data_IF_594692966433
#
_entry.id   IF_594692966433
#
_cell.length_a   1.000
_cell.length_b   1.000
_cell.length_c   1.000
_cell.angle_alpha   90.00
_cell.angle_beta   90.00
_cell.angle_gamma   90.00
#
_symmetry.space_group_name_H-M   'P 1'
#
loop_
_entity.id
_entity.type
_entity.pdbx_description
1 polymer ?
#
# COMPACT_ATOMS: atom_id res chain seq x y z
N UNK A 1 -52.65 -25.03 27.01
CA UNK A 1 -51.64 -24.86 26.03
C UNK A 1 -51.13 -23.53 25.84
N UNK A 2 -49.46 -23.35 26.62
CA UNK A 2 -48.82 -22.80 26.26
C UNK A 2 -47.91 -22.08 25.21
N UNK A 3 -47.88 -21.12 24.85
CA UNK A 3 -47.33 -20.45 23.47
C UNK A 3 -46.11 -19.61 24.05
N UNK A 4 -45.12 -20.05 23.60
CA UNK A 4 -43.85 -19.20 23.58
C UNK A 4 -43.60 -18.35 22.87
N UNK A 5 -43.40 -17.21 22.97
CA UNK A 5 -43.23 -16.48 21.77
C UNK A 5 -41.91 -15.76 21.49
N UNK A 6 -41.33 -15.93 20.36
CA UNK A 6 -40.00 -15.56 20.27
C UNK A 6 -39.73 -14.36 19.84
N UNK A 7 -38.83 -13.44 21.25
CA UNK A 7 -38.70 -12.35 20.66
C UNK A 7 -37.15 -12.35 20.36
N UNK A 8 -37.09 -11.48 18.92
CA UNK A 8 -35.91 -11.34 18.20
C UNK A 8 -35.51 -9.71 18.89
N UNK A 9 -34.38 -10.12 19.75
CA UNK A 9 -33.77 -9.61 20.74
C UNK A 9 -32.35 -8.73 19.12
N UNK A 10 -32.84 -7.10 18.84
CA UNK A 10 -32.19 -6.43 18.31
C UNK A 10 -31.08 -6.20 18.75
N UNK A 11 -29.74 -6.56 18.32
CA UNK A 11 -28.03 -5.82 18.64
C UNK A 11 -27.60 -4.36 18.80
N UNK A 12 -27.96 -4.02 19.45
CA UNK A 12 -27.61 -2.14 19.88
C UNK A 12 -25.90 -2.12 18.61
N UNK A 13 -26.70 -1.89 17.51
CA UNK A 13 -25.62 -0.92 16.37
C UNK A 13 -24.74 -0.04 16.55
N UNK A 14 -24.81 0.01 17.82
CA UNK A 14 -23.57 1.46 18.52
C UNK A 14 -22.63 0.95 19.60
N UNK A 15 -22.29 -0.20 19.55
CA UNK A 15 -21.13 -0.61 19.86
C UNK A 15 -19.90 -0.89 19.41
N UNK A 16 -20.44 -1.07 18.08
CA UNK A 16 -19.53 -1.79 17.15
C UNK A 16 -18.96 -0.52 15.80
N UNK A 17 -19.92 1.11 16.09
CA UNK A 17 -19.62 1.85 15.73
C UNK A 17 -18.63 3.01 16.25
N UNK A 18 -17.74 2.82 17.53
CA UNK A 18 -16.56 3.18 17.84
C UNK A 18 -15.26 2.39 17.98
N UNK A 19 -15.76 1.41 17.31
CA UNK A 19 -14.39 0.38 16.93
C UNK A 19 -13.93 0.45 15.34
N UNK A 20 -14.92 0.39 14.58
CA UNK A 20 -14.76 0.52 12.97
C UNK A 20 -14.31 1.98 13.20
N UNK A 21 -14.24 2.85 12.96
CA UNK A 21 -12.97 4.14 13.30
C UNK A 21 -11.79 3.70 13.15
N UNK A 22 -10.90 3.39 14.54
CA UNK A 22 -9.82 3.21 14.69
C UNK A 22 -9.65 1.30 13.52
N UNK A 23 -10.29 1.07 12.98
CA UNK A 23 -9.62 -0.52 12.24
C UNK A 23 -10.00 -0.09 11.09
N UNK A 24 -10.76 1.30 10.26
CA UNK A 24 -10.72 1.63 9.21
C UNK A 24 -9.60 2.79 8.98
N UNK A 25 -9.08 3.14 9.70
CA UNK A 25 -7.82 4.10 9.71
C UNK A 25 -6.42 3.21 9.94
N UNK A 26 -7.00 1.76 10.62
CA UNK A 26 -5.44 1.47 10.35
C UNK A 26 -5.29 0.76 8.69
N UNK A 27 -6.88 0.13 8.61
CA UNK A 27 -6.50 -0.44 7.08
C UNK A 27 -5.81 0.12 5.93
N UNK A 28 -6.47 1.90 5.85
CA UNK A 28 -5.79 2.87 5.15
C UNK A 28 -4.56 2.90 5.34
N UNK A 29 -4.10 3.29 6.42
CA UNK A 29 -3.00 3.22 6.74
C UNK A 29 -1.64 1.68 5.87
N UNK A 30 -2.05 0.83 6.85
CA UNK A 30 -1.98 -0.47 5.66
C UNK A 30 -1.70 -0.54 4.49
N UNK A 31 -3.09 0.02 3.76
CA UNK A 31 -3.10 -0.37 2.17
C UNK A 31 -1.74 0.88 1.78
N UNK A 32 -1.50 2.00 2.56
CA UNK A 32 -0.88 2.82 1.72
C UNK A 32 1.19 2.18 1.96
N UNK A 33 1.01 2.14 3.43
CA UNK A 33 2.35 1.11 3.74
C UNK A 33 2.15 0.03 2.75
N UNK A 34 1.68 -1.16 2.62
CA UNK A 34 2.09 -2.14 1.54
C UNK A 34 2.15 -1.34 0.23
N UNK A 35 1.93 -0.52 -0.31
CA UNK A 35 1.77 0.03 -1.86
C UNK A 35 3.18 0.84 -1.81
N UNK A 36 3.96 1.34 -1.07
CA UNK A 36 4.87 1.96 -0.77
C UNK A 36 6.27 1.39 -0.26
N UNK A 37 5.67 0.52 0.57
CA UNK A 37 6.91 -0.72 1.04
C UNK A 37 7.45 -1.35 -0.14
N UNK A 38 5.96 -1.98 -0.71
CA UNK A 38 6.80 -3.26 -1.78
C UNK A 38 6.86 -2.32 -3.19
N UNK A 39 6.99 -1.11 -3.78
CA UNK A 39 7.04 -0.01 -4.60
C UNK A 39 8.54 -0.53 -5.33
N UNK A 40 8.67 -1.21 -6.24
CA UNK A 40 9.81 -2.11 -6.79
C UNK A 40 10.76 -0.20 -7.11
N UNK A 41 11.83 -0.45 -6.58
CA UNK A 41 12.93 0.32 -7.17
C UNK A 41 13.23 0.27 -8.53
N UNK A 42 12.89 1.58 -9.51
CA UNK A 42 12.61 2.17 -10.45
C UNK A 42 14.02 2.66 -10.95
N UNK A 43 15.48 2.10 -10.77
CA UNK A 43 16.36 2.87 -11.22
C UNK A 43 16.38 3.76 -12.75
N UNK A 44 15.59 2.94 -13.83
CA UNK A 44 15.42 3.36 -14.85
C UNK A 44 15.01 4.91 -14.44
N UNK A 45 14.19 5.63 -13.74
CA UNK A 45 14.47 6.64 -13.75
C UNK A 45 14.61 7.42 -13.22
N UNK A 46 15.92 7.00 -12.74
CA UNK A 46 16.92 8.18 -11.67
C UNK A 46 18.58 7.65 -12.18
N UNK A 47 18.47 6.88 -13.10
CA UNK A 47 19.84 6.80 -14.15
C UNK A 47 19.84 7.62 -15.13
N UNK A 48 21.03 9.21 -14.87
CA UNK A 48 21.13 9.99 -16.10
C UNK A 48 21.39 8.80 -17.13
N UNK A 49 19.83 8.91 -18.08
CA UNK A 49 20.07 8.15 -19.37
C UNK A 49 21.25 8.49 -20.25
N UNK A 50 22.38 7.48 -19.86
CA UNK A 50 23.39 6.85 -21.20
C UNK A 50 25.02 7.10 -20.21
N UNK A 51 25.82 6.22 -21.53
CA UNK A 51 27.53 6.89 -20.57
C UNK A 51 27.60 8.02 -20.46
N UNK A 52 27.80 8.19 -19.42
CA UNK A 52 28.08 9.32 -18.62
C UNK A 52 29.69 10.31 -19.70
N UNK A 53 30.42 11.26 -19.76
CA UNK A 53 31.41 11.23 -20.29
C UNK A 53 32.64 10.80 -19.98
N UNK A 54 33.11 10.50 -18.95
CA UNK A 54 33.73 9.42 -18.54
C UNK A 54 34.31 8.09 -18.61
N UNK A 55 32.69 7.57 -19.21
CA UNK A 55 32.51 6.49 -19.83
C UNK A 55 32.63 6.86 -21.11
N UNK A 56 32.55 8.06 -21.92
CA UNK A 56 32.93 8.14 -23.34
C UNK A 56 34.44 8.01 -23.79
N UNK A 57 35.29 8.19 -22.98
CA UNK A 57 36.27 9.00 -22.67
C UNK A 57 37.37 7.65 -22.85
N UNK A 58 36.59 6.57 -22.19
CA UNK A 58 37.47 5.44 -22.45
C UNK A 58 37.26 4.88 -22.83
N UNK A 59 35.96 4.70 -24.04
CA UNK A 59 35.79 3.71 -24.56
C UNK A 59 35.54 4.44 -26.41
N UNK A 60 36.16 5.96 -26.42
CA UNK A 60 36.33 6.06 -27.66
C UNK A 60 37.72 5.89 -28.27
N UNK A 61 38.62 5.64 -27.02
CA UNK A 61 39.76 5.45 -28.01
C UNK A 61 40.33 3.96 -28.21
N UNK A 62 38.63 2.87 -28.04
CA UNK A 62 38.92 1.57 -28.22
C UNK A 62 38.24 1.32 -30.18
N UNK A 63 37.54 2.36 -30.49
CA UNK A 63 36.89 2.44 -31.60
C UNK A 63 38.05 2.84 -33.11
N UNK A 64 39.08 2.54 -33.46
CA UNK A 64 39.88 3.05 -34.47
C UNK A 64 41.81 3.27 -33.16
#
# INVERSE_FOLDING_TARGET
>A
MATIGSVSLSAPAHASAGLVKPLAELRAFWRQFVAKAFNPYRPELHYMRGPGPAWRAKHLGHQN
#
